data_IF_206951752388
#
_entry.id   IF_206951752388
#
_cell.length_a   1.000
_cell.length_b   1.000
_cell.length_c   1.000
_cell.angle_alpha   90.00
_cell.angle_beta   90.00
_cell.angle_gamma   90.00
#
_symmetry.space_group_name_H-M   'P 1'
#
loop_
_entity.id
_entity.type
_entity.pdbx_description
1 polymer ?
#
# COMPACT_ATOMS: atom_id res chain seq x y z
N UNK A 1 -31.96 17.33 27.93
CA UNK A 1 -31.40 16.23 27.95
C UNK A 1 -30.44 16.28 26.69
N UNK A 2 -29.52 16.61 26.83
CA UNK A 2 -28.03 16.45 25.80
C UNK A 2 -26.94 16.72 26.53
N UNK A 3 -26.80 16.00 27.39
CA UNK A 3 -25.14 16.13 28.19
C UNK A 3 -24.46 14.40 27.57
N UNK A 4 -24.82 13.56 27.01
CA UNK A 4 -24.55 12.22 26.97
C UNK A 4 -23.32 11.94 25.48
N UNK A 5 -23.54 13.04 24.44
CA UNK A 5 -22.43 12.52 23.33
C UNK A 5 -21.00 13.59 23.32
N UNK A 6 -21.39 14.87 24.07
CA UNK A 6 -20.25 14.92 24.32
C UNK A 6 -19.18 15.04 25.44
N UNK A 7 -19.55 13.72 26.31
CA UNK A 7 -18.78 12.99 27.41
C UNK A 7 -18.29 11.47 26.46
N UNK A 8 -19.10 11.13 25.39
CA UNK A 8 -18.55 10.19 24.56
C UNK A 8 -17.27 10.43 24.02
N UNK A 9 -17.37 11.66 23.27
CA UNK A 9 -16.35 11.65 22.43
C UNK A 9 -15.34 12.60 22.94
N UNK A 10 -15.64 12.77 24.62
CA UNK A 10 -14.41 13.21 25.77
C UNK A 10 -13.64 11.63 25.62
N UNK A 11 -14.66 11.02 26.19
CA UNK A 11 -13.52 9.46 26.45
C UNK A 11 -13.33 8.84 25.60
N UNK A 12 -13.45 9.26 24.21
CA UNK A 12 -12.60 8.16 23.09
C UNK A 12 -11.73 9.07 22.71
N UNK A 13 -11.69 10.56 22.44
CA UNK A 13 -10.43 11.33 22.76
C UNK A 13 -8.96 11.22 23.80
N UNK A 14 -9.93 10.98 24.53
CA UNK A 14 -8.88 10.22 26.22
C UNK A 14 -8.19 9.06 25.89
N UNK A 15 -9.23 8.49 25.35
CA UNK A 15 -8.76 6.66 24.94
C UNK A 15 -7.41 6.38 23.80
N UNK A 16 -7.98 7.29 22.79
CA UNK A 16 -6.79 7.70 21.88
C UNK A 16 -5.27 8.19 22.07
N UNK A 17 -5.14 9.07 23.29
CA UNK A 17 -4.19 9.92 23.44
C UNK A 17 -3.65 9.08 24.34
N UNK A 18 -4.52 8.27 25.34
CA UNK A 18 -3.56 7.10 26.33
C UNK A 18 -2.75 6.21 25.25
N UNK A 19 -3.38 5.83 24.27
CA UNK A 19 -3.03 4.62 23.44
C UNK A 19 -1.56 5.51 22.53
N UNK A 20 -1.47 6.51 22.21
CA UNK A 20 -0.91 7.62 21.63
C UNK A 20 0.75 7.36 22.86
N UNK A 21 0.27 7.74 23.86
CA UNK A 21 1.51 7.93 25.32
C UNK A 21 1.82 6.32 24.92
N UNK A 22 1.22 5.45 25.28
CA UNK A 22 1.62 3.78 25.40
C UNK A 22 2.64 3.59 24.57
N UNK A 23 2.48 3.87 23.15
CA UNK A 23 3.23 3.42 22.02
C UNK A 23 4.37 4.19 22.25
N UNK A 24 4.49 5.29 22.26
CA UNK A 24 5.31 6.51 22.39
C UNK A 24 6.93 6.15 24.09
N UNK A 25 6.00 5.33 24.92
CA UNK A 25 6.84 5.12 25.91
C UNK A 25 7.31 3.57 25.25
N UNK A 26 6.61 2.96 24.84
CA UNK A 26 7.29 1.20 24.02
C UNK A 26 7.76 1.55 23.32
N UNK A 27 8.69 2.91 22.39
CA UNK A 27 9.53 3.49 21.09
C UNK A 27 10.57 3.57 22.26
N UNK A 28 10.56 4.19 23.04
CA UNK A 28 11.45 5.17 24.40
C UNK A 28 12.11 3.92 25.10
N UNK A 29 11.38 2.89 25.34
CA UNK A 29 12.29 1.77 25.98
C UNK A 29 13.05 0.95 25.00
N UNK A 30 12.67 0.79 23.80
CA UNK A 30 13.37 0.28 22.66
C UNK A 30 14.34 0.81 22.16
N UNK A 31 14.20 2.50 21.66
CA UNK A 31 15.63 2.55 21.81
C UNK A 31 16.43 3.23 23.03
N UNK A 32 16.46 2.80 24.31
CA UNK A 32 16.75 2.19 25.46
C UNK A 32 17.63 1.04 25.51
N UNK A 33 17.03 0.16 25.21
CA UNK A 33 17.55 -1.00 25.21
C UNK A 33 18.52 -1.23 23.83
N UNK A 34 18.34 -0.56 22.77
CA UNK A 34 19.43 -0.54 21.65
C UNK A 34 20.68 0.77 21.96
N UNK A 35 20.63 1.28 22.89
CA UNK A 35 21.62 2.37 23.46
C UNK A 35 22.05 1.63 24.27
N UNK A 36 22.36 1.02 25.02
CA UNK A 36 22.87 0.26 26.19
C UNK A 36 23.63 -1.70 25.47
N UNK A 37 22.90 -2.32 24.48
CA UNK A 37 23.72 -2.92 23.35
C UNK A 37 25.01 -2.34 23.27
N UNK A 38 24.90 -1.14 22.41
CA UNK A 38 26.25 -0.26 21.73
C UNK A 38 27.25 -0.17 22.57
N UNK A 39 27.04 -0.04 23.88
CA UNK A 39 28.38 0.13 24.64
C UNK A 39 28.86 -0.41 24.88
N UNK A 40 29.42 -1.86 24.90
CA UNK A 40 30.12 -2.85 25.12
C UNK A 40 31.37 -3.73 23.77
N UNK A 41 32.16 -2.51 23.44
CA UNK A 41 33.66 -2.92 23.08
C UNK A 41 34.16 -2.04 22.21
N UNK A 42 35.06 -1.05 22.92
CA UNK A 42 36.28 -0.79 22.86
C UNK A 42 37.45 -0.77 23.84
N UNK A 43 38.14 -1.63 24.17
CA UNK A 43 39.51 -1.38 24.68
C UNK A 43 40.44 -2.45 24.60
N UNK A 44 41.32 -2.39 24.21
CA UNK A 44 42.89 -2.40 24.07
C UNK A 44 43.76 -3.14 23.56
N UNK A 45 44.54 -2.62 22.45
CA UNK A 45 45.68 -3.95 21.55
C UNK A 45 46.96 -3.70 22.71
N UNK A 46 48.28 -4.03 22.40
CA UNK A 46 48.66 -5.42 22.61
C UNK A 46 50.08 -5.55 23.79
N UNK A 47 50.69 -6.60 23.68
CA UNK A 47 52.11 -6.63 22.66
C UNK A 47 52.47 -8.58 22.34
N UNK A 48 52.62 -8.55 21.70
CA UNK A 48 53.11 -10.11 21.01
C UNK A 48 54.23 -10.99 21.81
N UNK A 49 53.78 -12.38 21.78
CA UNK A 49 54.65 -13.02 21.82
C UNK A 49 54.48 -14.56 21.80
N UNK A 50 55.42 -14.98 20.77
CA UNK A 50 55.26 -16.32 19.58
C UNK A 50 54.83 -17.60 21.09
N UNK A 51 54.05 -18.06 20.49
CA UNK A 51 53.93 -19.96 20.92
C UNK A 51 53.09 -20.73 20.51
N UNK A 52 53.27 -21.78 19.10
CA UNK A 52 52.29 -22.26 18.54
C UNK A 52 52.02 -23.51 19.27
N UNK A 53 50.46 -23.43 19.40
CA UNK A 53 49.90 -24.39 19.64
C UNK A 53 48.91 -24.71 19.23
N UNK A 54 48.27 -25.82 18.14
CA UNK A 54 47.34 -26.58 17.65
C UNK A 54 45.72 -25.80 18.17
N UNK A 55 45.40 -25.23 17.08
CA UNK A 55 43.95 -24.62 16.98
C UNK A 55 43.27 -26.02 17.49
N UNK A 56 41.94 -26.09 17.92
CA UNK A 56 40.80 -26.85 18.09
C UNK A 56 40.06 -26.44 16.71
N UNK A 57 40.02 -27.22 15.78
CA UNK A 57 39.02 -27.30 14.92
C UNK A 57 37.57 -26.75 15.40
N UNK A 58 37.36 -25.42 15.33
CA UNK A 58 35.71 -24.76 15.76
C UNK A 58 35.29 -25.15 14.76
N UNK A 59 34.50 -26.45 14.76
CA UNK A 59 33.20 -26.53 13.75
C UNK A 59 32.17 -25.88 14.09
N UNK A 60 32.15 -24.68 12.98
CA UNK A 60 31.11 -23.67 13.10
C UNK A 60 29.99 -24.56 12.21
N UNK A 61 28.91 -25.19 13.17
CA UNK A 61 27.79 -25.93 12.41
C UNK A 61 27.52 -24.61 11.42
N UNK A 62 28.09 -24.73 10.30
CA UNK A 62 27.75 -23.75 9.77
C UNK A 62 25.32 -24.02 9.00
N UNK A 63 24.99 -23.70 9.92
CA UNK A 63 23.43 -23.79 9.48
C UNK A 63 23.21 -23.67 7.95
N UNK A 64 22.13 -24.37 7.66
CA UNK A 64 22.03 -24.54 5.97
C UNK A 64 21.19 -23.57 6.21
N UNK A 65 22.30 -22.56 5.24
CA UNK A 65 22.03 -21.04 4.68
C UNK A 65 20.67 -21.31 4.03
N UNK A 66 19.55 -20.86 3.62
CA UNK A 66 18.40 -20.97 2.29
C UNK A 66 18.38 -19.57 1.98
N UNK A 67 18.38 -19.49 0.94
CA UNK A 67 18.07 -18.21 -0.55
C UNK A 67 16.64 -18.72 -0.34
N UNK A 68 16.19 -17.27 -0.32
CA UNK A 68 15.02 -16.62 -0.49
C UNK A 68 14.43 -16.76 -1.68
N UNK A 69 13.47 -17.48 -2.44
CA UNK A 69 12.89 -17.72 -3.80
C UNK A 69 12.31 -16.26 -4.26
N UNK A 70 12.02 -16.46 -5.66
CA UNK A 70 11.67 -15.50 -6.50
C UNK A 70 9.87 -15.34 -6.46
N UNK A 71 8.97 -14.17 -5.44
CA UNK A 71 7.62 -14.75 -5.30
C UNK A 71 7.41 -13.47 -6.41
N UNK A 72 7.89 -12.54 -6.41
CA UNK A 72 7.62 -11.39 -7.65
C UNK A 72 6.82 -11.57 -8.54
N UNK A 73 5.65 -11.36 -8.92
CA UNK A 73 5.04 -11.91 -10.04
C UNK A 73 4.08 -12.99 -10.44
N UNK A 74 4.30 -13.96 -9.40
CA UNK A 74 3.78 -14.97 -9.29
C UNK A 74 2.14 -14.95 -8.65
N UNK A 75 0.96 -15.51 -8.63
CA UNK A 75 -0.48 -15.68 -8.22
C UNK A 75 0.23 -15.56 -7.04
N UNK A 76 -0.16 -14.88 -5.81
CA UNK A 76 -0.43 -15.32 -4.39
C UNK A 76 -1.21 -16.58 -4.05
N UNK A 77 -2.53 -16.46 -4.29
CA UNK A 77 -3.32 -17.35 -4.01
C UNK A 77 -3.30 -18.66 -4.68
N UNK A 78 -3.20 -18.81 -5.96
CA UNK A 78 -2.49 -20.00 -6.69
C UNK A 78 -1.37 -20.78 -6.79
N UNK A 79 -0.32 -19.96 -6.55
CA UNK A 79 1.00 -20.49 -6.44
C UNK A 79 1.95 -20.17 -5.31
N UNK A 80 1.30 -19.58 -4.09
CA UNK A 80 2.08 -19.56 -3.13
C UNK A 80 1.07 -19.98 -2.38
N UNK A 81 0.43 -19.47 -1.75
CA UNK A 81 -0.37 -19.27 -0.67
C UNK A 81 -0.77 -21.07 -0.13
N UNK A 82 -1.08 -21.61 -0.76
CA UNK A 82 -1.48 -23.43 -0.84
C UNK A 82 -0.23 -24.51 -1.29
N UNK A 83 0.91 -23.63 -1.66
CA UNK A 83 2.18 -24.46 -2.03
C UNK A 83 2.81 -24.90 -1.33
N UNK A 84 2.95 -26.78 -1.24
CA UNK A 84 3.60 -27.79 0.32
C UNK A 84 5.06 -27.32 0.00
N UNK A 85 5.54 -26.51 -1.28
CA UNK A 85 7.08 -26.33 -1.82
C UNK A 85 7.69 -24.88 -0.57
N UNK A 86 6.69 -24.35 -0.05
CA UNK A 86 6.87 -22.87 0.74
C UNK A 86 6.13 -22.54 2.14
N UNK A 87 5.05 -23.23 2.10
CA UNK A 87 4.30 -23.71 3.40
C UNK A 87 5.18 -24.59 4.40
N UNK A 88 5.02 -24.42 5.14
CA UNK A 88 6.39 -24.80 6.16
C UNK A 88 7.44 -24.66 5.81
N UNK A 89 8.01 -24.27 5.37
CA UNK A 89 9.59 -23.42 5.32
C UNK A 89 10.04 -22.27 5.08
N UNK A 90 8.33 -20.99 4.92
CA UNK A 90 8.61 -19.52 5.40
C UNK A 90 7.01 -19.19 5.64
N UNK A 91 7.27 -18.24 6.63
CA UNK A 91 6.64 -17.81 7.24
C UNK A 91 6.01 -16.41 6.38
N UNK A 92 4.74 -16.52 5.61
CA UNK A 92 3.95 -15.55 5.30
C UNK A 92 3.04 -14.19 5.13
N UNK A 93 3.94 -13.20 5.52
CA UNK A 93 3.24 -11.71 6.00
C UNK A 93 3.05 -11.11 4.65
N UNK A 94 1.45 -10.75 4.34
CA UNK A 94 0.94 -10.31 3.20
C UNK A 94 0.45 -9.15 3.29
N UNK A 95 0.64 -8.10 2.61
CA UNK A 95 0.17 -6.43 2.62
C UNK A 95 -0.41 -6.36 1.14
N UNK A 96 -1.84 -5.80 0.77
CA UNK A 96 -2.23 -5.67 -0.28
C UNK A 96 -1.98 -3.75 -0.81
N UNK A 97 -1.33 -3.29 -1.94
CA UNK A 97 -1.40 -2.53 -2.55
C UNK A 97 -2.46 -2.23 -3.90
N UNK A 98 -2.65 -0.89 -3.61
CA UNK A 98 -3.10 -0.84 -5.18
C UNK A 98 -1.98 -0.88 -6.65
N UNK A 99 -2.28 -1.16 -7.55
CA UNK A 99 -1.31 -1.07 -8.67
C UNK A 99 -2.05 -0.93 -9.96
N UNK A 100 -1.83 0.00 -10.99
CA UNK A 100 -1.93 -0.02 -12.32
C UNK A 100 -1.23 -0.92 -13.74
N UNK A 101 -0.42 -1.31 -12.98
CA UNK A 101 0.65 -2.28 -13.80
C UNK A 101 0.91 -3.54 -13.46
N UNK A 102 0.70 -4.17 -12.29
CA UNK A 102 0.57 -5.19 -11.86
C UNK A 102 -0.79 -5.47 -11.57
N UNK A 103 -1.19 -7.02 -11.93
CA UNK A 103 -3.05 -7.55 -12.31
C UNK A 103 -3.03 -7.71 -10.95
N UNK A 104 -4.28 -7.84 -10.53
CA UNK A 104 -5.04 -8.07 -8.67
C UNK A 104 -4.36 -9.50 -8.67
N UNK A 105 -4.25 -9.64 -7.47
CA UNK A 105 -3.66 -10.87 -7.32
C UNK A 105 -2.36 -11.95 -7.20
N UNK A 106 -1.81 -10.92 -8.06
CA UNK A 106 -0.02 -11.15 -8.36
C UNK A 106 1.11 -10.44 -7.00
N UNK A 107 2.19 -11.05 -6.99
CA UNK A 107 3.28 -10.14 -6.18
C UNK A 107 3.60 -9.18 -6.76
N UNK A 108 3.75 -7.73 -6.53
CA UNK A 108 4.28 -6.61 -6.53
C UNK A 108 6.15 -6.76 -6.50
N UNK A 109 6.03 -7.02 -4.74
CA UNK A 109 7.62 -7.19 -4.46
C UNK A 109 7.46 -7.93 -3.20
N UNK A 110 8.50 -8.15 -2.42
CA UNK A 110 8.85 -9.44 -1.60
C UNK A 110 10.03 -8.55 -1.18
N UNK A 111 10.38 -9.22 0.43
CA UNK A 111 11.02 -8.81 1.65
C UNK A 111 11.24 -9.69 2.42
N UNK A 112 12.50 -10.84 2.54
CA UNK A 112 13.89 -10.62 1.92
C UNK A 112 13.58 -10.47 0.21
N UNK A 113 14.84 -9.89 -0.54
CA UNK A 113 14.83 -10.17 -2.10
C UNK A 113 14.81 -11.38 -2.34
N UNK A 114 14.41 -11.79 -3.55
CA UNK A 114 14.94 -13.23 -4.57
C UNK A 114 16.17 -13.17 -4.16
N UNK A 115 17.10 -14.28 -3.69
CA UNK A 115 18.36 -14.76 -3.61
C UNK A 115 19.36 -14.22 -1.93
N UNK A 116 18.50 -13.23 -1.13
CA UNK A 116 18.88 -12.91 -0.06
C UNK A 116 18.97 -14.00 0.81
N UNK A 117 19.71 -13.83 2.18
CA UNK A 117 19.99 -15.57 2.90
C UNK A 117 18.80 -14.91 3.84
N UNK A 118 18.11 -15.80 3.89
CA UNK A 118 17.04 -16.03 4.54
C UNK A 118 17.08 -17.23 5.64
N UNK A 119 16.43 -17.51 7.32
CA UNK A 119 16.59 -18.81 8.19
C UNK A 119 15.67 -19.11 7.69
N UNK A 120 15.59 -20.65 7.98
CA UNK A 120 14.92 -21.96 8.13
C UNK A 120 13.29 -21.34 8.71
N UNK A 121 12.70 -21.56 7.94
CA UNK A 121 11.31 -21.22 8.73
C UNK A 121 10.80 -19.52 8.65
N UNK A 122 11.72 -18.94 8.54
CA UNK A 122 11.82 -17.14 8.45
C UNK A 122 10.52 -16.72 7.79
N UNK A 123 10.36 -15.32 7.73
CA UNK A 123 9.47 -14.54 7.64
C UNK A 123 9.68 -13.63 6.33
N UNK A 124 8.89 -13.80 4.89
CA UNK A 124 8.87 -13.25 4.20
C UNK A 124 7.65 -12.08 3.76
N UNK A 125 7.86 -11.01 3.68
CA UNK A 125 6.63 -9.95 3.52
C UNK A 125 6.23 -9.79 1.87
N UNK A 126 5.46 -10.18 1.82
CA UNK A 126 5.16 -9.87 0.29
C UNK A 126 3.91 -9.37 0.16
N UNK A 127 4.48 -8.32 -0.65
CA UNK A 127 3.17 -6.99 -1.13
C UNK A 127 2.16 -7.14 -2.33
N UNK A 128 0.99 -7.73 -2.19
CA UNK A 128 -0.04 -8.16 -3.35
C UNK A 128 -0.87 -7.23 -4.07
N UNK A 129 -0.83 -7.08 -5.55
CA UNK A 129 -2.08 -6.29 -6.05
C UNK A 129 -3.43 -6.28 -6.06
N UNK A 130 -3.84 -5.06 -5.56
CA UNK A 130 -5.35 -5.26 -5.87
C UNK A 130 -6.06 -4.88 -7.00
N UNK A 131 -5.17 -4.55 -8.01
CA UNK A 131 -5.21 -4.23 -8.96
C UNK A 131 -5.75 -2.52 -9.20
N UNK A 132 -5.79 -1.74 -9.92
CA UNK A 132 -5.87 -0.66 -10.50
C UNK A 132 -7.41 -0.11 -9.19
N UNK A 133 -6.61 0.97 -8.90
CA UNK A 133 -7.98 1.02 -7.98
C UNK A 133 -9.00 2.39 -8.54
N UNK A 134 -10.34 1.41 -8.15
CA UNK A 134 -11.63 2.25 -9.24
C UNK A 134 -12.46 3.16 -8.09
N UNK A 135 -13.25 3.89 -9.49
CA UNK A 135 -14.52 5.17 -8.85
C UNK A 135 -15.32 4.94 -9.29
N UNK A 136 -16.31 4.96 -8.86
CA UNK A 136 -17.73 4.84 -9.41
C UNK A 136 -17.84 6.15 -10.22
N UNK A 137 -18.28 6.18 -11.43
CA UNK A 137 -18.65 6.92 -12.48
C UNK A 137 -19.92 7.66 -11.77
N UNK A 138 -19.68 8.95 -11.70
CA UNK A 138 -20.76 10.19 -10.81
C UNK A 138 -21.76 10.04 -11.82
N UNK A 139 -22.93 10.75 -11.49
CA UNK A 139 -24.08 11.05 -12.75
C UNK A 139 -23.94 12.60 -12.57
N UNK A 140 -23.80 13.00 -13.84
CA UNK A 140 -23.23 14.67 -14.40
C UNK A 140 -24.05 15.14 -15.19
N UNK A 141 -25.05 14.39 -15.65
CA UNK A 141 -26.26 14.63 -16.63
C UNK A 141 -26.87 15.70 -16.39
N UNK A 142 -27.23 16.88 -17.08
CA UNK A 142 -27.75 18.08 -16.64
C UNK A 142 -26.71 18.80 -15.30
N UNK A 143 -25.79 18.99 -15.15
CA UNK A 143 -24.86 19.61 -14.55
C UNK A 143 -24.56 20.60 -15.63
N UNK A 144 -23.70 21.80 -15.01
CA UNK A 144 -23.01 22.70 -15.98
C UNK A 144 -21.54 22.09 -16.07
N UNK A 145 -21.39 22.55 -17.15
CA UNK A 145 -19.76 22.70 -17.29
C UNK A 145 -18.81 22.33 -15.89
N UNK A 146 -19.17 23.45 -15.47
CA UNK A 146 -17.93 23.45 -14.08
C UNK A 146 -18.41 23.05 -13.14
N UNK A 147 -19.58 22.53 -13.08
CA UNK A 147 -19.90 21.43 -11.88
C UNK A 147 -19.54 19.84 -12.38
N UNK A 148 -19.54 19.79 -13.52
CA UNK A 148 -19.33 17.99 -13.40
C UNK A 148 -18.21 18.03 -13.86
N UNK A 149 -17.28 19.13 -14.09
CA UNK A 149 -15.69 18.89 -13.54
C UNK A 149 -15.40 18.77 -12.77
N UNK A 150 -15.63 19.82 -11.96
CA UNK A 150 -15.65 19.85 -10.27
C UNK A 150 -16.02 18.42 -9.48
N UNK A 151 -17.00 18.03 -9.94
CA UNK A 151 -17.13 16.28 -9.25
C UNK A 151 -16.66 15.73 -9.62
N UNK A 152 -16.09 15.38 -11.43
CA UNK A 152 -15.49 14.12 -11.80
C UNK A 152 -13.71 14.44 -11.49
N UNK A 153 -13.31 15.48 -10.94
CA UNK A 153 -12.00 15.76 -10.33
C UNK A 153 -12.00 15.45 -9.13
N UNK A 154 -13.23 15.59 -8.55
CA UNK A 154 -12.73 15.52 -6.82
C UNK A 154 -13.28 14.10 -6.65
N UNK A 155 -13.67 12.74 -7.57
CA UNK A 155 -13.13 11.37 -7.55
C UNK A 155 -12.32 10.91 -7.96
N UNK A 156 -11.05 11.65 -8.60
CA UNK A 156 -10.12 11.55 -9.01
C UNK A 156 -9.94 11.11 -10.50
N UNK A 157 -11.17 11.46 -11.40
CA UNK A 157 -11.21 11.56 -12.59
C UNK A 157 -10.42 12.73 -13.79
N UNK A 158 -11.05 12.53 -15.06
CA UNK A 158 -10.12 13.64 -15.52
C UNK A 158 -10.65 13.88 -16.54
N UNK A 159 -11.99 15.02 -16.69
CA UNK A 159 -12.67 15.46 -17.25
C UNK A 159 -11.51 16.16 -19.04
N UNK A 160 -12.53 15.60 -20.03
CA UNK A 160 -12.44 16.46 -21.33
C UNK A 160 -13.57 16.33 -21.93
N UNK A 161 -13.95 17.71 -21.87
CA UNK A 161 -15.28 18.70 -22.53
C UNK A 161 -15.01 18.90 -23.95
N UNK A 162 -15.98 18.52 -24.37
CA UNK A 162 -16.49 18.31 -25.75
C UNK A 162 -17.88 19.44 -25.89
N UNK A 163 -18.05 20.53 -27.21
CA UNK A 163 -19.08 20.89 -27.53
C UNK A 163 -19.90 20.08 -28.74
N UNK A 164 -21.26 19.72 -28.63
CA UNK A 164 -21.95 19.41 -29.35
C UNK A 164 -23.11 19.98 -29.76
N UNK A 165 -23.72 19.63 -30.84
CA UNK A 165 -25.34 20.45 -31.29
C UNK A 165 -26.33 19.98 -30.21
N UNK A 166 -26.64 21.08 -29.83
CA UNK A 166 -27.66 21.47 -28.83
C UNK A 166 -29.19 20.93 -29.64
N UNK A 167 -30.00 19.98 -28.82
CA UNK A 167 -31.08 19.53 -29.92
C UNK A 167 -32.45 20.35 -29.04
N UNK A 168 -32.35 21.23 -27.89
CA UNK A 168 -32.91 21.97 -27.09
C UNK A 168 -33.29 20.99 -25.85
N UNK A 169 -33.00 19.88 -25.91
CA UNK A 169 -33.41 18.77 -24.73
C UNK A 169 -32.54 19.25 -23.15
N UNK A 170 -31.64 19.79 -23.66
CA UNK A 170 -30.73 20.49 -22.45
C UNK A 170 -30.47 22.01 -22.50
N UNK A 171 -30.31 22.70 -21.31
CA UNK A 171 -29.80 24.04 -21.29
C UNK A 171 -28.24 24.02 -21.88
N UNK A 172 -27.88 25.08 -23.00
CA UNK A 172 -26.98 25.35 -23.13
C UNK A 172 -25.91 25.61 -22.31
N UNK A 173 -24.70 24.90 -22.26
CA UNK A 173 -23.51 25.06 -21.46
C UNK A 173 -23.70 23.38 -20.38
N UNK A 174 -24.94 22.94 -20.51
CA UNK A 174 -25.17 21.88 -19.63
C UNK A 174 -24.22 20.36 -20.36
N UNK A 175 -24.34 19.40 -19.34
CA UNK A 175 -24.02 18.27 -19.74
C UNK A 175 -25.00 17.29 -20.67
N UNK A 176 -24.77 16.87 -21.97
CA UNK A 176 -25.93 16.23 -22.29
C UNK A 176 -25.70 14.53 -22.23
N UNK A 177 -23.88 14.08 -22.36
CA UNK A 177 -24.04 12.85 -21.91
C UNK A 177 -22.26 12.46 -21.49
N UNK A 178 -21.86 11.35 -20.90
CA UNK A 178 -20.36 11.28 -21.07
C UNK A 178 -20.27 9.92 -21.74
N UNK A 179 -18.82 10.03 -21.92
CA UNK A 179 -18.28 8.50 -22.21
C UNK A 179 -18.27 7.26 -21.51
N UNK A 180 -19.06 7.72 -20.29
CA UNK A 180 -19.34 6.51 -19.59
C UNK A 180 -20.53 6.52 -18.69
N UNK A 181 -21.17 5.38 -18.64
CA UNK A 181 -22.31 5.46 -17.87
C UNK A 181 -22.04 5.77 -16.44
N UNK A 182 -23.19 6.28 -15.81
CA UNK A 182 -22.84 6.94 -14.96
C UNK A 182 -23.09 5.51 -13.96
N UNK A 183 -22.51 5.25 -12.65
CA UNK A 183 -22.29 4.26 -11.66
C UNK A 183 -21.50 2.82 -12.26
N UNK A 184 -20.67 3.28 -13.44
CA UNK A 184 -19.70 2.67 -13.78
C UNK A 184 -18.54 2.22 -12.95
N UNK A 185 -17.89 1.18 -13.10
CA UNK A 185 -16.69 0.85 -12.25
C UNK A 185 -15.50 1.56 -13.39
N UNK A 186 -14.62 2.77 -12.99
CA UNK A 186 -13.43 3.72 -13.69
C UNK A 186 -12.43 3.76 -12.72
N UNK A 187 -11.06 3.62 -13.45
CA UNK A 187 -9.79 3.74 -12.46
C UNK A 187 -9.70 5.01 -12.74
N UNK A 188 -9.38 5.28 -11.43
CA UNK A 188 -8.75 6.55 -11.03
C UNK A 188 -7.99 6.93 -11.81
N UNK A 189 -8.09 8.37 -12.07
CA UNK A 189 -6.96 9.22 -13.23
C UNK A 189 -7.24 9.07 -14.57
N UNK A 190 -8.69 8.32 -15.38
CA UNK A 190 -9.16 7.77 -16.18
C UNK A 190 -9.72 8.81 -17.15
N UNK A 191 -9.53 9.27 -18.16
CA UNK A 191 -9.97 10.35 -18.90
C UNK A 191 -11.56 10.31 -19.50
N UNK A 192 -12.52 10.97 -18.86
CA UNK A 192 -14.11 10.78 -18.99
C UNK A 192 -14.39 12.14 -20.21
N UNK A 193 -14.57 11.67 -21.35
CA UNK A 193 -15.17 13.15 -22.24
C UNK A 193 -16.79 13.07 -22.24
N UNK A 194 -16.84 14.60 -21.70
CA UNK A 194 -18.00 14.77 -21.21
C UNK A 194 -18.70 15.67 -22.12
N UNK A 195 -19.72 15.63 -22.98
CA UNK A 195 -20.58 16.18 -24.39
C UNK A 195 -21.71 17.59 -23.40
N UNK A 196 -21.24 18.76 -23.93
CA UNK A 196 -21.85 19.96 -23.59
C UNK A 196 -22.76 20.14 -24.77
N UNK A 197 -23.88 20.53 -24.19
CA UNK A 197 -24.73 20.88 -25.10
C UNK A 197 -24.10 22.64 -25.42
N UNK A 198 -23.93 22.86 -27.14
CA UNK A 198 -24.03 24.25 -27.48
C UNK A 198 -24.99 25.26 -27.60
N UNK A 199 -24.49 26.55 -27.42
CA UNK A 199 -25.66 27.73 -27.66
C UNK A 199 -26.32 27.74 -29.05
N UNK A 200 -27.42 27.38 -29.08
CA UNK A 200 -28.18 27.30 -30.33
C UNK A 200 -28.08 28.49 -30.96
N UNK A 201 -27.81 30.01 -31.08
CA UNK A 201 -27.20 30.73 -31.20
C UNK A 201 -25.99 31.25 -32.39
N UNK A 202 -25.35 30.58 -32.25
CA UNK A 202 -23.57 30.03 -32.79
C UNK A 202 -23.57 29.49 -33.80
#
# INVERSE_FOLDING_TARGET
>A
TLPDEEQKQHMLSLRNLLAAILVLLAILILLMLWGMVSQGLHTATPPAASSSVSAPESTVLEEPVTLAPNFVGMDYDAQVRNNHNYVGDYLFYVTLEYSDTVEKGKIIRQEPEAGDVIEKGGTVSLVVSKGPQLVQMPDVIGFTQEGAVSELESRGLTPSCFMVVNDGSYAAGCVVSCSVDAGTPVEVGSVITVYIAADPSV
#
